data_IF_692509094240
#
_entry.id   IF_692509094240
#
_cell.length_a   1.000
_cell.length_b   1.000
_cell.length_c   1.000
_cell.angle_alpha   90.00
_cell.angle_beta   90.00
_cell.angle_gamma   90.00
#
_symmetry.space_group_name_H-M   'P 1'
#
loop_
_entity.id
_entity.type
_entity.pdbx_description
1 polymer ?
#
# COMPACT_ATOMS: atom_id res chain seq x y z
N UNK A 1 42.46 23.16 16.44
CA UNK A 1 41.54 22.72 15.28
C UNK A 1 41.04 21.19 15.35
N UNK A 2 40.12 21.06 16.57
CA UNK A 2 40.01 19.78 17.08
C UNK A 2 38.06 19.28 17.08
N UNK A 3 37.40 21.02 16.95
CA UNK A 3 36.19 21.10 17.51
C UNK A 3 35.14 20.99 16.26
N UNK A 4 35.72 21.08 14.97
CA UNK A 4 34.84 21.26 13.37
C UNK A 4 35.00 19.73 13.29
N UNK A 5 36.02 18.93 13.58
CA UNK A 5 35.98 17.57 12.95
C UNK A 5 34.64 16.24 13.23
N UNK A 6 34.39 16.97 14.46
CA UNK A 6 33.37 15.74 15.42
C UNK A 6 32.37 16.05 15.09
N UNK A 7 31.77 17.23 14.58
CA UNK A 7 30.66 18.04 14.12
C UNK A 7 29.81 17.58 12.67
N UNK A 8 31.22 17.78 11.80
CA UNK A 8 31.04 16.80 10.90
C UNK A 8 30.76 15.33 10.77
N UNK A 9 31.33 14.82 11.35
CA UNK A 9 31.73 13.14 11.79
C UNK A 9 29.75 12.87 12.18
N UNK A 10 29.46 13.39 12.65
CA UNK A 10 27.92 13.31 13.82
C UNK A 10 27.27 13.49 12.88
N UNK A 11 26.98 14.50 11.91
CA UNK A 11 25.87 14.78 10.62
C UNK A 11 25.83 14.04 9.53
N UNK A 12 27.17 13.46 9.08
CA UNK A 12 27.42 12.25 8.10
C UNK A 12 27.04 11.01 8.31
N UNK A 13 27.30 10.51 9.85
CA UNK A 13 26.54 9.89 10.54
C UNK A 13 24.87 9.59 10.61
N UNK A 14 24.73 10.39 11.48
CA UNK A 14 23.31 10.70 11.36
C UNK A 14 22.36 10.52 10.19
N UNK A 15 22.94 11.32 9.10
CA UNK A 15 22.52 11.19 7.59
C UNK A 15 22.52 9.72 7.12
N UNK A 16 23.50 9.48 7.56
CA UNK A 16 23.51 7.44 7.03
C UNK A 16 22.99 6.64 7.85
N UNK A 17 22.28 7.41 9.05
CA UNK A 17 21.55 5.94 10.13
C UNK A 17 20.17 6.26 9.28
N UNK A 18 19.42 7.83 9.02
CA UNK A 18 18.07 7.81 8.50
C UNK A 18 18.36 7.54 7.16
N UNK A 19 19.04 7.72 6.45
CA UNK A 19 18.72 6.92 5.22
C UNK A 19 18.60 5.34 4.85
N UNK A 20 19.23 4.46 6.44
CA UNK A 20 19.15 3.06 6.13
C UNK A 20 17.72 2.58 6.78
N UNK A 21 16.94 3.48 7.55
CA UNK A 21 15.73 2.87 7.86
C UNK A 21 14.52 2.81 7.20
N UNK A 22 14.51 3.10 5.99
CA UNK A 22 13.52 2.84 5.08
C UNK A 22 13.35 2.13 3.89
N UNK A 23 13.93 1.14 3.97
CA UNK A 23 14.08 -0.31 3.23
C UNK A 23 13.74 -2.16 3.76
N UNK A 24 12.69 -1.39 4.76
CA UNK A 24 12.09 -2.58 5.01
C UNK A 24 10.12 -2.71 5.12
N UNK A 25 10.22 -2.63 3.62
CA UNK A 25 8.67 -2.86 3.04
C UNK A 25 9.18 -4.42 2.19
N UNK A 26 9.18 -5.62 2.35
CA UNK A 26 9.54 -6.44 1.40
C UNK A 26 8.41 -6.58 0.26
N UNK A 27 8.40 -5.21 -0.45
CA UNK A 27 8.06 -5.46 -2.07
C UNK A 27 8.66 -6.46 -2.36
N UNK A 28 8.13 -8.09 -2.64
CA UNK A 28 8.60 -9.02 -3.30
C UNK A 28 8.76 -8.29 -4.76
N UNK A 29 9.97 -8.05 -5.24
CA UNK A 29 9.99 -7.68 -6.60
C UNK A 29 9.70 -8.27 -7.91
N UNK A 30 8.46 -8.69 -8.03
CA UNK A 30 7.76 -9.48 -9.35
C UNK A 30 8.32 -8.96 -10.21
N UNK A 31 9.38 -9.36 -11.15
CA UNK A 31 9.93 -9.18 -12.13
C UNK A 31 9.33 -9.28 -13.09
N UNK A 32 7.75 -9.33 -13.72
CA UNK A 32 7.24 -9.04 -14.87
C UNK A 32 5.71 -8.85 -13.97
N UNK A 33 4.84 -7.67 -14.87
CA UNK A 33 4.17 -7.60 -14.60
C UNK A 33 2.92 -8.94 -14.58
N UNK A 34 2.82 -9.71 -15.45
CA UNK A 34 2.18 -11.49 -15.56
C UNK A 34 2.55 -11.84 -14.27
N UNK A 35 4.03 -11.88 -13.41
CA UNK A 35 3.70 -12.18 -12.01
C UNK A 35 3.40 -11.85 -11.04
N UNK A 36 3.10 -10.33 -11.03
CA UNK A 36 2.25 -9.53 -10.51
C UNK A 36 0.97 -10.10 -10.31
N UNK A 37 0.13 -10.35 -11.52
CA UNK A 37 -1.17 -10.62 -12.08
C UNK A 37 -1.87 -11.74 -11.30
N UNK A 38 -0.57 -12.90 -11.55
CA UNK A 38 -0.52 -14.02 -10.96
C UNK A 38 -0.50 -14.23 -9.38
N UNK A 39 0.18 -13.81 -8.69
CA UNK A 39 0.45 -13.35 -7.40
C UNK A 39 -0.59 -12.80 -6.64
N UNK A 40 -1.49 -12.02 -7.42
CA UNK A 40 -2.36 -11.23 -6.87
C UNK A 40 -4.05 -11.76 -6.95
N UNK A 41 -4.04 -12.24 -8.39
CA UNK A 41 -5.71 -13.41 -8.26
C UNK A 41 -5.09 -14.58 -7.73
N UNK A 42 -4.17 -15.27 -6.66
CA UNK A 42 -3.78 -16.33 -5.87
C UNK A 42 -4.29 -15.73 -4.62
N UNK A 43 -3.58 -14.24 -4.39
CA UNK A 43 -3.30 -14.09 -3.10
C UNK A 43 -4.93 -12.91 -3.27
N UNK A 44 -6.25 -13.04 -3.74
CA UNK A 44 -6.77 -11.57 -3.32
C UNK A 44 -6.85 -10.59 -3.75
N UNK A 45 -5.19 -9.85 -3.90
CA UNK A 45 -4.97 -8.82 -3.70
C UNK A 45 -4.71 -7.66 -5.23
N UNK A 46 -5.54 -6.50 -5.06
CA UNK A 46 -5.27 -5.80 -5.87
C UNK A 46 -3.79 -5.33 -6.30
N UNK A 47 -3.39 -4.62 -7.46
CA UNK A 47 -1.71 -4.32 -7.51
C UNK A 47 -2.04 -3.25 -8.61
N UNK A 48 -1.12 -2.21 -8.60
CA UNK A 48 -0.72 -1.28 -9.36
C UNK A 48 -0.54 -2.08 -10.98
N UNK A 49 -0.73 -1.67 -12.20
CA UNK A 49 -0.58 -2.10 -13.41
C UNK A 49 -1.42 -2.99 -13.54
N UNK A 50 -2.79 -3.35 -13.15
CA UNK A 50 -4.01 -4.25 -13.29
C UNK A 50 -4.85 -3.65 -13.99
N UNK A 51 -5.56 -4.05 -14.99
CA UNK A 51 -6.92 -3.60 -15.53
C UNK A 51 -8.26 -3.68 -14.78
N UNK A 52 -8.94 -2.85 -15.33
CA UNK A 52 -10.32 -2.80 -14.23
C UNK A 52 -11.46 -4.21 -14.18
N UNK A 53 -10.75 -4.82 -15.34
CA UNK A 53 -11.49 -5.85 -15.61
C UNK A 53 -10.29 -7.10 -14.43
N UNK A 54 -9.13 -6.81 -14.34
CA UNK A 54 -8.55 -7.81 -13.33
C UNK A 54 -9.34 -7.40 -12.37
N UNK A 55 -9.31 -6.42 -11.70
CA UNK A 55 -9.80 -5.60 -10.35
C UNK A 55 -11.03 -5.92 -10.01
N UNK A 56 -12.07 -6.35 -11.26
CA UNK A 56 -13.77 -6.88 -10.76
C UNK A 56 -13.48 -8.21 -10.87
N UNK A 57 -12.49 -8.99 -11.62
CA UNK A 57 -12.08 -10.43 -11.24
C UNK A 57 -11.82 -10.36 -9.59
N UNK A 58 -11.05 -9.79 -9.14
CA UNK A 58 -10.63 -10.03 -7.89
C UNK A 58 -11.87 -9.84 -6.53
N UNK A 59 -12.77 -8.73 -6.94
CA UNK A 59 -13.66 -8.44 -6.53
C UNK A 59 -15.03 -9.49 -6.06
N UNK A 60 -15.15 -9.81 -7.43
CA UNK A 60 -16.05 -10.81 -7.95
C UNK A 60 -17.56 -9.87 -7.86
N UNK A 61 -18.40 -10.38 -6.76
CA UNK A 61 -19.79 -9.77 -6.60
C UNK A 61 -19.60 -7.96 -5.73
N UNK A 62 -18.15 -7.98 -5.74
CA UNK A 62 -18.53 -6.61 -5.00
C UNK A 62 -18.40 -5.66 -5.33
N UNK A 63 -19.31 -4.35 -5.43
CA UNK A 63 -19.61 -3.36 -6.67
C UNK A 63 -18.89 -2.14 -5.54
N UNK A 64 -18.10 -1.54 -6.54
CA UNK A 64 -17.31 -0.44 -5.90
C UNK A 64 -18.60 1.31 -5.84
N UNK A 65 -18.01 2.03 -4.80
CA UNK A 65 -18.64 3.01 -4.87
C UNK A 65 -17.87 4.34 -6.29
N UNK A 66 -18.43 4.78 -7.20
CA UNK A 66 -17.69 5.27 -8.21
C UNK A 66 -17.26 6.82 -7.56
N UNK A 67 -16.23 7.27 -7.44
CA UNK A 67 -15.90 8.35 -7.37
C UNK A 67 -14.89 9.18 -8.08
N UNK A 68 -14.95 10.66 -8.30
CA UNK A 68 -13.85 11.38 -9.04
C UNK A 68 -12.98 12.16 -8.28
N UNK A 69 -11.84 12.26 -8.57
CA UNK A 69 -10.91 12.62 -7.87
C UNK A 69 -10.84 14.57 -7.90
N UNK A 70 -10.06 15.01 -6.82
CA UNK A 70 -10.08 16.60 -7.24
C UNK A 70 -9.25 16.97 -8.41
N UNK A 71 -8.30 15.95 -9.20
CA UNK A 71 -7.37 16.25 -10.29
C UNK A 71 -8.49 15.52 -11.61
N UNK A 72 -10.09 15.28 -11.31
CA UNK A 72 -10.02 14.52 -12.58
C UNK A 72 -9.98 13.07 -12.26
N UNK A 73 -9.09 12.17 -11.93
CA UNK A 73 -9.14 10.98 -12.21
C UNK A 73 -10.42 10.14 -11.73
N UNK A 74 -10.73 8.96 -11.90
CA UNK A 74 -11.02 8.15 -11.90
C UNK A 74 -10.89 7.60 -10.82
N UNK A 75 -11.80 6.71 -9.45
CA UNK A 75 -11.39 6.02 -8.35
C UNK A 75 -12.59 5.28 -7.91
N UNK A 76 -12.33 3.83 -8.08
CA UNK A 76 -13.15 3.29 -7.37
C UNK A 76 -12.69 2.87 -5.60
N UNK A 77 -14.17 2.98 -5.00
CA UNK A 77 -14.40 2.93 -3.42
C UNK A 77 -14.72 1.73 -3.09
N UNK A 78 -14.03 1.03 -2.75
CA UNK A 78 -14.70 -0.36 -1.43
C UNK A 78 -14.24 -0.39 -0.39
N UNK A 79 -15.33 -0.59 0.00
CA UNK A 79 -16.10 -1.04 1.68
C UNK A 79 -15.71 -2.02 2.10
N UNK A 80 -15.42 -3.51 1.29
CA UNK A 80 -14.91 -4.39 1.88
C UNK A 80 -14.39 -5.46 0.85
N UNK A 81 -13.84 -6.05 1.12
CA UNK A 81 -13.27 -6.73 2.57
C UNK A 81 -12.69 -5.55 3.25
N UNK A 82 -11.66 -4.77 2.99
CA UNK A 82 -11.45 -3.63 3.34
C UNK A 82 -11.30 -2.22 2.76
N UNK A 83 -11.52 -1.22 3.94
CA UNK A 83 -11.93 -0.11 2.75
C UNK A 83 -10.73 0.32 2.16
N UNK A 84 -10.93 0.43 0.75
CA UNK A 84 -9.76 1.37 0.25
C UNK A 84 -10.04 1.76 -1.01
N UNK A 85 -9.63 2.99 -1.74
CA UNK A 85 -9.86 3.66 -2.61
C UNK A 85 -8.57 3.26 -3.90
N UNK A 86 -9.03 2.67 -4.85
CA UNK A 86 -8.28 2.48 -6.60
C UNK A 86 -8.34 3.12 -7.54
N UNK A 87 -7.53 4.03 -7.96
CA UNK A 87 -7.12 5.21 -8.61
C UNK A 87 -6.63 4.45 -10.33
N UNK A 88 -7.68 4.91 -11.09
CA UNK A 88 -7.36 4.53 -12.39
C UNK A 88 -6.40 5.59 -13.45
N UNK A 89 -5.35 5.32 -14.17
CA UNK A 89 -5.19 5.85 -15.08
C UNK A 89 -5.73 5.50 -16.70
N UNK A 90 -6.85 5.88 -17.27
CA UNK A 90 -7.43 4.90 -18.28
C UNK A 90 -7.95 3.67 -17.95
N UNK A 91 -7.72 2.70 -18.45
CA UNK A 91 -8.01 1.12 -18.06
C UNK A 91 -6.87 0.61 -16.91
N UNK A 92 -6.35 1.28 -16.03
CA UNK A 92 -5.33 0.81 -15.43
C UNK A 92 -4.99 1.08 -14.17
N UNK A 93 -4.74 0.04 -12.93
CA UNK A 93 -4.43 0.67 -11.79
C UNK A 93 -3.57 1.36 -11.73
N UNK A 94 -3.22 2.52 -11.29
CA UNK A 94 -2.32 3.44 -11.01
C UNK A 94 -1.48 3.43 -9.45
N UNK A 95 -2.51 3.42 -8.64
CA UNK A 95 -2.23 3.59 -7.27
C UNK A 95 -3.31 2.86 -6.60
N UNK A 96 -3.49 2.63 -5.30
CA UNK A 96 -4.16 1.90 -3.90
C UNK A 96 -4.00 2.58 -2.88
N UNK A 97 -5.12 3.46 -2.50
CA UNK A 97 -5.03 3.61 -0.81
C UNK A 97 -5.88 2.92 0.26
N UNK A 98 -5.20 2.23 0.96
CA UNK A 98 -5.63 1.57 2.02
C UNK A 98 -5.97 2.31 3.16
N UNK A 99 -7.34 1.61 3.91
CA UNK A 99 -7.77 2.76 4.73
C UNK A 99 -7.86 1.62 6.03
N UNK A 100 -7.21 1.07 6.77
CA UNK A 100 -7.54 -0.21 7.88
C UNK A 100 -8.53 0.54 8.72
N UNK A 101 -9.20 -0.59 8.98
CA UNK A 101 -10.31 -0.30 9.96
C UNK A 101 -9.26 0.15 11.24
N UNK A 102 -9.24 0.99 11.92
CA UNK A 102 -8.26 1.13 13.41
C UNK A 102 -8.61 -0.26 14.30
N UNK A 103 -8.22 -1.60 14.13
CA UNK A 103 -8.16 -2.63 15.10
C UNK A 103 -8.76 -2.11 16.51
N UNK A 104 -10.23 -2.03 16.55
CA UNK A 104 -10.64 -2.00 18.00
C UNK A 104 -9.71 -3.16 19.04
N UNK A 105 -9.30 -2.54 19.14
CA UNK A 105 -8.50 -2.92 20.32
C UNK A 105 -9.34 -3.93 21.71
N UNK A 106 -9.38 -5.36 21.06
CA UNK A 106 -10.17 -6.27 21.70
C UNK A 106 -9.37 -6.12 22.76
N UNK A 107 -10.46 -6.12 24.18
CA UNK A 107 -9.98 -6.36 25.41
C UNK A 107 -9.58 -7.90 25.50
N UNK A 108 -8.48 -8.09 26.13
CA UNK A 108 -8.34 -9.67 26.27
C UNK A 108 -9.32 -9.95 27.05
N UNK A 109 -10.02 -10.26 27.43
CA UNK A 109 -11.11 -10.34 28.05
C UNK A 109 -10.48 -11.90 28.92
N UNK A 110 -9.55 -11.38 30.13
CA UNK A 110 -8.58 -12.36 31.13
C UNK A 110 -9.78 -13.21 31.53
N UNK A 111 -9.46 -14.52 30.88
CA UNK A 111 -9.82 -15.77 31.29
C UNK A 111 -9.34 -15.45 32.83
N UNK A 112 -10.27 -15.22 33.71
CA UNK A 112 -10.14 -15.24 35.16
C UNK A 112 -10.59 -16.58 35.55
N UNK A 113 -10.06 -17.51 35.46
CA UNK A 113 -9.81 -19.15 36.69
C UNK A 113 -10.51 -19.45 37.49
#
# INVERSE_FOLDING_TARGET
MAVRGVIFFTVVFVQFLLSGCLHNIPIKQFKTLESKKKFAKEMGTILPGMTKNDVKETFGLIVPELKVSRAGQEVWHYNSPEKQDIYFSGNVVERIEYHPKVRGIVPEISASL
#
